data_IF_714592564381
#
_entry.id   IF_714592564381
#
_cell.length_a   1.000
_cell.length_b   1.000
_cell.length_c   1.000
_cell.angle_alpha   90.00
_cell.angle_beta   90.00
_cell.angle_gamma   90.00
#
_symmetry.space_group_name_H-M   'P 1'
#
loop_
_entity.id
_entity.type
_entity.pdbx_description
1 polymer ?
#
# COMPACT_ATOMS: atom_id res chain seq x y z
N UNK A 1 -17.45 -7.70 9.99
CA UNK A 1 -17.65 -7.31 8.70
C UNK A 1 -15.93 -7.79 7.66
N UNK A 2 -16.36 -9.13 7.23
CA UNK A 2 -14.84 -9.80 6.19
C UNK A 2 -14.90 -8.40 5.11
N UNK A 3 -13.75 -7.77 4.80
CA UNK A 3 -13.46 -7.44 3.91
C UNK A 3 -13.65 -8.36 2.42
N UNK A 4 -14.87 -8.02 1.78
CA UNK A 4 -14.08 -9.17 0.34
C UNK A 4 -13.24 -8.85 -0.19
N UNK A 5 -12.29 -9.59 -0.06
CA UNK A 5 -10.73 -8.68 -0.79
C UNK A 5 -10.84 -9.48 -2.52
N UNK A 6 -12.03 -10.33 -2.75
CA UNK A 6 -12.40 -10.32 -3.73
C UNK A 6 -13.05 -9.63 -5.01
N UNK A 7 -13.65 -8.04 -3.68
CA UNK A 7 -14.14 -7.32 -4.75
C UNK A 7 -13.18 -5.62 -4.25
N UNK A 8 -12.27 -5.44 -3.43
CA UNK A 8 -11.27 -4.07 -3.40
C UNK A 8 -11.51 -3.56 -4.30
N UNK A 9 -11.04 -3.76 -5.57
CA UNK A 9 -10.42 -2.91 -6.96
C UNK A 9 -12.06 -2.18 -7.51
N UNK A 10 -13.53 -3.00 -6.88
CA UNK A 10 -14.45 -2.59 -7.71
C UNK A 10 -15.36 -1.80 -6.62
N UNK A 11 -14.87 -1.76 -5.19
CA UNK A 11 -14.99 -1.06 -3.87
C UNK A 11 -15.61 0.49 -5.00
N UNK A 12 -16.83 1.12 -4.16
CA UNK A 12 -16.84 2.72 -4.32
C UNK A 12 -17.03 2.68 -3.22
N UNK A 13 -16.98 4.32 -2.53
CA UNK A 13 -17.51 5.06 -1.16
C UNK A 13 -18.33 5.97 -1.79
N UNK A 14 -19.19 6.05 -0.73
CA UNK A 14 -20.72 7.03 -0.73
C UNK A 14 -19.94 8.60 -0.90
N UNK A 15 -20.71 9.13 -2.00
CA UNK A 15 -20.17 10.49 -2.13
C UNK A 15 -20.01 11.59 -0.93
N UNK A 16 -21.24 11.33 0.18
CA UNK A 16 -21.50 11.83 1.33
C UNK A 16 -20.47 11.33 2.57
N UNK A 17 -19.72 10.38 2.93
CA UNK A 17 -18.10 9.90 3.40
C UNK A 17 -17.09 10.44 3.15
N UNK A 18 -17.34 10.55 1.28
CA UNK A 18 -16.17 11.13 0.88
C UNK A 18 -15.97 12.87 1.31
N UNK A 19 -16.93 12.89 1.44
CA UNK A 19 -17.32 14.76 1.61
C UNK A 19 -16.84 14.53 2.95
N UNK A 20 -17.66 14.05 4.15
CA UNK A 20 -17.04 14.58 5.41
C UNK A 20 -15.69 13.88 5.78
N UNK A 21 -14.92 13.09 4.65
CA UNK A 21 -13.98 12.46 4.98
C UNK A 21 -12.61 13.61 4.60
N UNK A 22 -13.22 14.54 3.40
CA UNK A 22 -12.78 15.78 2.89
C UNK A 22 -12.66 16.89 4.01
N UNK A 23 -14.03 17.24 4.60
CA UNK A 23 -13.67 18.24 5.56
C UNK A 23 -13.05 17.93 6.97
N UNK A 24 -13.39 16.52 7.29
CA UNK A 24 -12.16 16.38 8.38
C UNK A 24 -10.50 16.49 8.49
N UNK A 25 -10.20 16.24 6.61
CA UNK A 25 -9.06 16.29 6.61
C UNK A 25 -8.22 17.93 6.15
N UNK A 26 -9.22 19.15 5.34
CA UNK A 26 -9.61 20.34 5.71
C UNK A 26 -9.38 20.84 6.49
N UNK A 27 -10.27 20.52 7.84
CA UNK A 27 -10.39 21.25 9.23
C UNK A 27 -9.25 21.09 9.81
N UNK A 28 -8.16 19.71 9.18
CA UNK A 28 -6.63 19.70 10.43
C UNK A 28 -5.72 20.67 9.56
N UNK A 29 -5.59 20.78 8.25
CA UNK A 29 -4.69 21.21 7.15
C UNK A 29 -5.15 22.68 7.44
N UNK A 30 -6.15 23.35 7.88
CA UNK A 30 -6.80 24.85 8.15
C UNK A 30 -5.90 24.73 9.63
N UNK A 31 -5.42 23.96 10.78
CA UNK A 31 -5.03 24.15 12.16
C UNK A 31 -3.78 23.47 11.78
N UNK A 32 -3.05 23.08 11.16
CA UNK A 32 -1.55 23.31 11.16
C UNK A 32 -1.41 21.67 10.07
N UNK A 33 -0.61 20.69 10.57
CA UNK A 33 -0.19 19.39 9.83
C UNK A 33 -1.56 18.45 10.08
N UNK A 34 -2.37 18.17 9.26
CA UNK A 34 -3.26 17.12 9.54
C UNK A 34 -2.50 15.43 9.86
N UNK A 35 -2.97 14.92 10.57
CA UNK A 35 -2.66 13.45 11.65
C UNK A 35 -2.65 12.41 10.22
N UNK A 36 -1.54 11.76 10.68
CA UNK A 36 -1.24 10.54 9.61
C UNK A 36 -2.93 9.80 8.95
N UNK A 37 -3.71 9.67 10.58
CA UNK A 37 -5.38 8.86 10.03
C UNK A 37 -5.67 9.71 9.63
N UNK A 38 -5.63 11.16 9.21
CA UNK A 38 -6.24 11.74 8.79
C UNK A 38 -6.02 11.41 7.21
N UNK A 39 -5.22 11.84 6.42
CA UNK A 39 -4.29 11.82 5.61
C UNK A 39 -5.14 10.57 5.20
N UNK A 40 -4.84 9.22 5.41
CA UNK A 40 -4.79 8.12 5.23
C UNK A 40 -6.51 7.81 4.80
N UNK A 41 -7.30 8.13 6.04
CA UNK A 41 -8.82 8.16 5.48
C UNK A 41 -8.94 8.75 4.49
N UNK A 42 -8.77 10.43 4.50
CA UNK A 42 -9.19 10.81 3.08
C UNK A 42 -8.38 10.15 1.98
N UNK A 43 -7.14 9.32 2.05
CA UNK A 43 -6.90 8.89 0.61
C UNK A 43 -7.59 7.65 0.16
N UNK A 44 -7.54 6.77 1.34
CA UNK A 44 -8.39 5.66 1.48
C UNK A 44 -9.59 5.96 0.50
N UNK A 45 -10.65 6.60 0.83
CA UNK A 45 -11.66 7.73 0.30
C UNK A 45 -11.47 7.57 -1.15
N UNK A 46 -10.58 8.48 -1.69
CA UNK A 46 -10.17 9.04 -3.09
C UNK A 46 -9.76 7.81 -3.55
N UNK A 47 -9.04 6.88 -3.46
CA UNK A 47 -8.83 5.46 -3.93
C UNK A 47 -9.96 4.74 -4.32
N UNK A 48 -11.35 5.14 -3.58
CA UNK A 48 -12.21 4.76 -4.39
C UNK A 48 -13.27 5.15 -4.97
N UNK A 49 -13.18 6.29 -5.20
CA UNK A 49 -14.15 7.54 -5.84
C UNK A 49 -13.86 7.43 -7.38
N UNK A 50 -13.68 8.89 -7.98
CA UNK A 50 -13.33 8.70 -9.98
C UNK A 50 -11.78 8.24 -9.65
N UNK A 51 -11.73 8.23 -11.07
CA UNK A 51 -10.27 7.80 -11.65
C UNK A 51 -9.39 9.39 -11.84
N UNK A 52 -9.91 11.08 -11.75
CA UNK A 52 -9.31 11.48 -11.05
C UNK A 52 -8.70 11.73 -9.72
N UNK A 53 -9.39 11.72 -8.80
CA UNK A 53 -9.51 11.42 -7.33
C UNK A 53 -8.75 9.82 -6.94
N UNK A 54 -8.23 9.00 -7.57
CA UNK A 54 -7.35 8.33 -7.45
C UNK A 54 -6.05 8.45 -7.44
N UNK A 55 -5.87 9.29 -8.38
CA UNK A 55 -4.24 10.00 -8.50
C UNK A 55 -4.02 10.66 -7.38
N UNK A 56 -5.13 11.82 -6.69
CA UNK A 56 -4.73 12.33 -5.56
C UNK A 56 -4.61 11.37 -4.46
N UNK A 57 -5.36 10.37 -4.39
CA UNK A 57 -5.38 9.35 -3.05
C UNK A 57 -4.10 8.72 -2.92
N UNK A 58 -3.41 8.32 -4.40
CA UNK A 58 -2.17 7.64 -4.68
C UNK A 58 -1.04 8.86 -4.36
N UNK A 59 -1.06 10.29 -4.53
CA UNK A 59 -0.26 10.64 -4.32
C UNK A 59 -0.14 11.04 -2.51
N UNK A 60 -1.15 11.07 -1.94
CA UNK A 60 -1.28 11.28 -0.15
C UNK A 60 -0.56 9.89 0.25
N UNK A 61 -0.81 9.11 -0.28
CA UNK A 61 -0.48 7.47 0.18
C UNK A 61 1.15 7.46 0.55
N UNK A 62 1.60 7.77 -1.07
CA UNK A 62 3.41 8.29 -1.16
C UNK A 62 4.07 8.84 -0.48
N UNK A 63 3.43 10.19 -0.23
CA UNK A 63 3.60 11.16 0.48
C UNK A 63 3.63 10.28 1.88
N UNK A 64 2.70 9.89 2.64
CA UNK A 64 2.56 8.55 3.91
C UNK A 64 3.44 8.33 4.25
N UNK A 65 4.15 7.24 3.36
CA UNK A 65 4.85 6.11 3.13
C UNK A 65 6.70 6.71 3.27
N UNK A 66 6.65 7.74 2.59
CA UNK A 66 7.89 8.99 2.75
C UNK A 66 8.11 9.61 4.47
N UNK A 67 6.97 10.29 4.75
CA UNK A 67 7.15 10.66 6.23
C UNK A 67 7.13 9.15 7.47
N UNK A 68 6.86 8.27 7.10
CA UNK A 68 6.89 7.28 8.13
C UNK A 68 7.34 6.22 7.99
N UNK A 69 8.51 6.05 7.28
CA UNK A 69 9.77 4.93 7.28
C UNK A 69 9.72 4.13 8.11
N UNK A 70 8.92 3.51 8.69
CA UNK A 70 8.91 2.58 9.75
C UNK A 70 7.92 1.72 10.72
N UNK A 71 6.76 2.71 10.38
CA UNK A 71 5.63 2.09 11.21
C UNK A 71 5.03 0.92 10.83
N UNK A 72 4.04 0.12 11.75
CA UNK A 72 2.93 -0.74 11.04
C UNK A 72 2.18 -0.32 10.13
N UNK A 73 1.29 1.03 10.39
CA UNK A 73 1.23 1.56 9.15
C UNK A 73 1.42 1.57 7.97
N UNK A 74 2.61 1.46 7.08
CA UNK A 74 3.37 1.30 5.95
C UNK A 74 2.75 0.12 5.58
N UNK A 75 2.36 -0.96 5.98
CA UNK A 75 1.66 -2.30 5.52
C UNK A 75 0.08 -1.88 4.57
N UNK A 76 -0.48 -1.09 5.24
CA UNK A 76 -1.69 -0.44 5.09
C UNK A 76 -1.48 0.67 3.36
N UNK A 77 -0.26 1.76 4.19
CA UNK A 77 -0.14 2.24 2.73
C UNK A 77 0.21 1.95 1.62
N UNK A 78 1.26 1.07 1.79
CA UNK A 78 1.68 -0.46 0.59
C UNK A 78 0.45 -1.25 -0.41
N UNK A 79 -0.26 -1.70 0.45
CA UNK A 79 -1.67 -2.19 0.37
C UNK A 79 -2.59 -1.37 -0.55
N UNK A 80 -2.82 -0.34 -0.23
CA UNK A 80 -3.99 0.59 -0.67
C UNK A 80 -3.10 1.41 -1.89
N UNK A 81 -1.42 1.20 -1.71
CA UNK A 81 -0.70 2.20 -3.11
C UNK A 81 -1.42 0.85 -4.28
N UNK A 82 -1.43 -0.14 -3.71
CA UNK A 82 -1.50 -1.58 -5.08
C UNK A 82 -2.98 -1.64 -5.58
N UNK A 83 -3.78 -1.39 -4.73
CA UNK A 83 -5.42 -0.89 -5.14
C UNK A 83 -5.47 0.25 -5.96
N UNK A 84 -4.81 1.22 -5.48
CA UNK A 84 -4.71 2.80 -6.26
C UNK A 84 -3.84 2.89 -7.91
N UNK A 85 -2.96 1.78 -7.60
CA UNK A 85 -2.55 1.85 -9.18
C UNK A 85 -3.37 0.57 -9.99
N UNK A 86 -3.89 -0.45 -9.29
CA UNK A 86 -4.72 -0.94 -10.11
C UNK A 86 -5.67 -0.33 -10.86
N UNK A 87 -6.71 0.09 -9.87
CA UNK A 87 -7.75 0.83 -10.23
C UNK A 87 -7.56 1.52 -11.91
N UNK A 88 -6.41 2.46 -11.84
CA UNK A 88 -6.01 3.05 -13.02
C UNK A 88 -5.12 2.69 -13.87
N UNK A 89 -5.35 0.96 -14.03
CA UNK A 89 -4.48 0.32 -14.72
C UNK A 89 -2.74 0.28 -15.13
N UNK A 90 -2.09 0.81 -14.02
CA UNK A 90 -1.29 0.86 -14.01
C UNK A 90 -0.60 -0.27 -13.42
N UNK A 91 -0.71 -1.73 -13.68
CA UNK A 91 -0.59 -3.01 -13.13
C UNK A 91 0.60 -3.20 -12.71
N UNK A 92 1.72 -2.67 -12.99
CA UNK A 92 3.37 -3.11 -13.14
C UNK A 92 3.84 -2.61 -11.71
N UNK A 93 3.27 -1.21 -11.55
CA UNK A 93 3.14 -0.90 -10.66
C UNK A 93 2.45 -1.05 -9.31
N UNK A 94 1.52 -1.72 -9.57
CA UNK A 94 0.52 -2.51 -8.39
C UNK A 94 1.02 -3.67 -7.81
N UNK A 95 1.33 -4.47 -9.31
CA UNK A 95 2.18 -5.88 -9.01
C UNK A 95 3.53 -5.19 -8.29
N UNK A 96 4.05 -4.59 -8.07
CA UNK A 96 5.80 -4.40 -7.86
C UNK A 96 5.04 -3.96 -6.28
N UNK A 97 4.28 -3.02 -5.68
CA UNK A 97 3.79 -2.51 -4.51
C UNK A 97 3.46 -4.22 -3.41
N UNK A 98 2.70 -5.09 -3.96
CA UNK A 98 1.48 -5.63 -3.22
C UNK A 98 2.81 -7.29 -3.20
N UNK A 99 4.15 -7.20 -4.19
CA UNK A 99 4.98 -8.24 -3.94
C UNK A 99 5.89 -7.82 -2.91
N UNK A 100 6.36 -6.35 -2.87
CA UNK A 100 6.83 -5.82 -1.51
C UNK A 100 6.48 -6.11 -0.12
N UNK A 101 5.20 -5.93 0.02
CA UNK A 101 4.19 -6.56 0.98
C UNK A 101 4.30 -8.00 1.46
N UNK A 102 4.56 -8.75 0.45
CA UNK A 102 4.46 -10.62 -0.23
C UNK A 102 5.77 -10.70 0.49
N UNK A 103 6.78 -10.14 0.02
CA UNK A 103 8.27 -10.43 0.47
C UNK A 103 8.43 -10.47 1.87
N UNK A 104 7.76 -9.22 2.31
CA UNK A 104 7.91 -9.03 4.19
C UNK A 104 6.91 -10.12 4.87
N UNK A 105 5.88 -10.56 4.35
CA UNK A 105 4.83 -10.86 4.77
C UNK A 105 3.96 -11.82 4.20
N UNK A 106 4.71 -13.02 3.68
CA UNK A 106 4.64 -14.24 2.88
C UNK A 106 3.11 -14.98 2.91
N UNK A 107 2.28 -15.02 4.17
CA UNK A 107 1.28 -15.67 4.31
C UNK A 107 0.32 -14.62 4.80
N UNK A 108 0.82 -13.50 4.14
CA UNK A 108 -0.51 -12.28 4.29
C UNK A 108 -1.37 -12.76 3.04
N UNK A 109 -3.00 -13.47 3.71
CA UNK A 109 -3.85 -13.88 2.73
C UNK A 109 -4.31 -12.98 1.54
N UNK A 110 -4.62 -11.63 2.68
CA UNK A 110 -4.98 -10.05 1.66
C UNK A 110 -4.25 -9.91 0.38
N UNK A 111 -2.91 -9.56 0.64
CA UNK A 111 -1.88 -9.91 -0.13
C UNK A 111 -1.63 -10.10 -1.67
N UNK A 112 -2.12 -11.58 -1.06
CA UNK A 112 -1.78 -13.06 -1.82
C UNK A 112 -3.39 -12.62 -2.90
N UNK A 113 -4.73 -12.51 -2.37
CA UNK A 113 -5.93 -12.26 -3.00
C UNK A 113 -5.57 -11.23 -4.04
N UNK A 114 -5.27 -10.10 -3.49
CA UNK A 114 -5.13 -8.56 -4.17
C UNK A 114 -4.25 -9.08 -5.58
N UNK A 115 -3.07 -9.70 -5.09
CA UNK A 115 -2.11 -9.62 -6.42
C UNK A 115 -2.54 -10.71 -7.54
N UNK A 116 -3.83 -11.83 -7.04
CA UNK A 116 -4.27 -12.49 -8.04
C UNK A 116 -5.59 -12.14 -8.99
N UNK A 117 -6.09 -10.78 -8.04
CA UNK A 117 -7.45 -9.93 -8.63
C UNK A 117 -6.27 -9.06 -9.62
N UNK A 118 -5.50 -8.82 -9.07
CA UNK A 118 -4.84 -7.43 -10.04
C UNK A 118 -4.15 -8.56 -11.27
N UNK A 119 -3.62 -9.35 -11.17
CA UNK A 119 -3.15 -10.18 -12.78
C UNK A 119 -4.05 -10.67 -13.20
N UNK A 120 -5.15 -11.35 -12.32
CA UNK A 120 -6.58 -11.44 -13.44
C UNK A 120 -7.27 -10.14 -14.24
N UNK A 121 -7.24 -9.15 -13.45
CA UNK A 121 -7.87 -8.18 -14.27
C UNK A 121 -6.77 -7.47 -15.57
N UNK A 122 -5.22 -7.54 -15.10
CA UNK A 122 -4.18 -7.58 -16.16
C UNK A 122 -4.38 -8.25 -17.44
N UNK A 123 -5.16 -9.44 -17.47
CA UNK A 123 -5.29 -10.42 -18.39
C UNK A 123 -6.05 -10.04 -19.26
N UNK A 124 -7.37 -9.84 -18.54
CA UNK A 124 -8.86 -9.68 -19.10
C UNK A 124 -8.87 -8.34 -19.90
N UNK A 125 -8.20 -7.23 -19.04
CA UNK A 125 -8.02 -5.87 -20.40
C UNK A 125 -6.45 -6.27 -21.39
N UNK A 126 -6.21 -7.30 -21.17
CA UNK A 126 -5.32 -7.70 -22.84
C UNK A 126 -3.88 -7.44 -22.58
N UNK A 127 -3.53 -6.59 -21.53
CA UNK A 127 -1.98 -6.24 -20.61
C UNK A 127 -1.46 -7.56 -21.19
N UNK A 128 -1.50 -8.53 -21.08
CA UNK A 128 -0.17 -9.72 -21.16
C UNK A 128 0.74 -9.48 -22.49
N UNK A 129 1.65 -9.13 -22.81
CA UNK A 129 2.49 -9.59 -23.19
C UNK A 129 2.79 -10.91 -23.09
N UNK A 130 3.44 -11.39 -24.65
CA UNK A 130 3.64 -12.89 -24.19
C UNK A 130 4.71 -13.58 -23.18
N UNK A 131 5.63 -12.84 -23.13
CA UNK A 131 6.31 -12.71 -21.63
C UNK A 131 6.10 -13.55 -20.51
N UNK A 132 4.43 -13.17 -20.44
CA UNK A 132 4.08 -13.78 -18.26
C UNK A 132 3.92 -14.78 -18.57
N UNK A 133 3.83 -15.76 -19.74
CA UNK A 133 3.34 -17.19 -19.70
C UNK A 133 4.12 -18.22 -18.89
N UNK A 134 4.65 -18.01 -18.01
CA UNK A 134 5.98 -18.82 -17.72
C UNK A 134 6.53 -18.57 -15.96
N UNK A 135 5.96 -18.30 -15.45
CA UNK A 135 5.89 -18.71 -13.95
C UNK A 135 6.73 -17.81 -13.17
N UNK A 136 7.36 -16.95 -13.56
CA UNK A 136 8.78 -16.05 -12.61
C UNK A 136 8.99 -14.91 -13.45
N UNK A 137 7.59 -13.84 -13.02
CA UNK A 137 7.87 -12.29 -13.98
C UNK A 137 8.33 -11.10 -12.93
N UNK A 138 10.47 -11.77 -12.58
CA UNK A 138 10.78 -10.14 -11.91
C UNK A 138 10.66 -9.69 -12.52
N UNK A 139 9.76 -8.06 -12.46
CA UNK A 139 9.57 -6.90 -12.52
C UNK A 139 10.34 -6.20 -10.93
N UNK A 140 11.14 -5.33 -11.80
CA UNK A 140 12.60 -4.62 -10.78
C UNK A 140 11.44 -3.73 -10.09
N UNK A 141 11.51 -3.41 -8.66
CA UNK A 141 10.42 -2.84 -7.95
C UNK A 141 11.87 -1.70 -7.56
N UNK A 142 11.15 -0.48 -8.09
CA UNK A 142 11.93 0.90 -7.69
C UNK A 142 13.05 0.93 -6.56
N UNK A 143 14.08 1.54 -6.99
CA UNK A 143 15.00 1.98 -5.97
C UNK A 143 14.55 2.78 -4.30
N UNK A 144 13.31 2.97 -4.55
CA UNK A 144 12.49 3.75 -3.25
C UNK A 144 12.22 2.61 -2.65
N UNK A 145 11.50 1.59 -2.96
CA UNK A 145 10.86 0.40 -2.34
C UNK A 145 11.59 -0.68 -1.45
N UNK A 146 12.77 -0.86 -2.34
CA UNK A 146 13.72 -1.62 -1.86
C UNK A 146 14.58 -0.95 -0.81
N UNK A 147 14.93 0.61 -0.76
CA UNK A 147 15.67 1.25 -0.12
C UNK A 147 14.82 1.34 1.92
N UNK A 148 12.98 1.30 1.50
CA UNK A 148 12.05 1.10 2.21
C UNK A 148 12.75 -0.02 3.59
N UNK A 149 12.69 -1.21 2.70
CA UNK A 149 12.38 -2.64 3.19
C UNK A 149 13.89 -3.20 3.81
N UNK A 150 15.27 -2.99 2.83
CA UNK A 150 16.47 -3.19 3.47
C UNK A 150 16.32 -2.09 5.08
N UNK A 151 16.00 -1.01 5.15
CA UNK A 151 15.90 -0.39 6.12
C UNK A 151 15.68 -1.31 7.66
N UNK A 152 14.08 -1.69 7.32
CA UNK A 152 13.55 -3.10 8.30
C UNK A 152 14.39 -4.00 8.74
N UNK A 153 15.10 -4.44 7.60
CA UNK A 153 16.09 -5.48 8.27
C UNK A 153 17.46 -5.22 9.09
N UNK A 154 17.69 -4.09 9.09
CA UNK A 154 18.84 -3.13 10.30
C UNK A 154 18.75 -3.44 11.64
N UNK A 155 17.11 -3.13 11.76
CA UNK A 155 16.90 -2.25 13.12
C UNK A 155 16.34 -3.73 13.94
N UNK A 156 16.10 -4.98 13.32
CA UNK A 156 15.87 -6.12 14.28
C UNK A 156 17.16 -7.07 14.99
N UNK A 157 17.82 -5.75 15.00
CA UNK A 157 19.06 -6.78 15.34
C UNK A 157 19.81 -6.46 16.63
N UNK A 158 19.44 -5.98 18.17
CA UNK A 158 20.07 -5.70 18.78
C UNK A 158 18.17 -5.28 20.22
N UNK A 159 18.36 -6.53 21.01
CA UNK A 159 17.51 -6.85 21.94
C UNK A 159 17.97 -7.93 22.15
N UNK A 160 19.54 -8.49 23.04
CA UNK A 160 19.76 -9.62 23.49
C UNK A 160 19.83 -9.28 24.66
N UNK A 161 20.02 -9.80 26.33
CA UNK A 161 19.38 -9.69 27.05
C UNK A 161 20.68 -9.39 27.77
N UNK A 162 21.26 -8.29 28.40
CA UNK A 162 21.94 -7.94 29.25
C UNK A 162 22.56 -9.05 30.64
N UNK A 163 23.08 -10.38 30.27
CA UNK A 163 23.79 -10.88 31.71
C UNK A 163 24.39 -10.28 31.99
N UNK A 164 25.12 -9.85 32.81
CA UNK A 164 26.07 -9.75 33.23
C UNK A 164 26.35 -10.95 34.47
N UNK A 165 27.53 -11.30 34.26
CA UNK A 165 28.54 -12.28 35.20
C UNK A 165 28.94 -11.08 35.83
N UNK A 166 29.31 -10.87 37.29
CA UNK A 166 30.15 -9.97 38.41
C UNK A 166 31.39 -10.83 38.74
N UNK A 167 32.36 -10.94 37.84
CA UNK A 167 33.41 -12.11 38.77
C UNK A 167 33.50 -11.73 40.15
N UNK A 168 34.15 -12.82 40.45
CA UNK A 168 35.03 -13.10 41.73
C UNK A 168 35.10 -12.45 42.84
#
# INVERSE_FOLDING_TARGET
>A
MLMDCDNVLDERIDPYELERLRDQYETQVRRGQPSHLAKFSFAHGLIKSTKNDVHQGIAILEQLLRENSGDISMRDYIYYLAVGHARIKDYDRALAYIETLLHAEATNRQAITLKELIEKKMRNDGLLGAAILGGGGAIVVGSLLALLFAGRKLFRKEEEPRDRPIDD
#
